data_IF_430727528407
#
_entry.id   IF_430727528407
#
_cell.length_a   1.000
_cell.length_b   1.000
_cell.length_c   1.000
_cell.angle_alpha   90.00
_cell.angle_beta   90.00
_cell.angle_gamma   90.00
#
_symmetry.space_group_name_H-M   'P 1'
#
loop_
_entity.id
_entity.type
_entity.pdbx_description
1 polymer ?
#
# COMPACT_ATOMS: atom_id res chain seq x y z
N UNK A 1 60.71 -41.49 2.53
CA UNK A 1 60.57 -39.97 3.78
C UNK A 1 60.38 -39.27 2.93
N UNK A 2 59.26 -38.63 2.77
CA UNK A 2 58.71 -37.91 3.76
C UNK A 2 59.40 -36.55 4.10
N UNK A 3 58.14 -35.51 3.63
CA UNK A 3 58.60 -33.82 4.32
C UNK A 3 58.03 -32.93 3.43
N UNK A 4 57.16 -32.47 3.73
CA UNK A 4 55.89 -31.26 3.47
C UNK A 4 57.00 -30.38 3.96
N UNK A 5 56.86 -29.37 3.04
CA UNK A 5 56.34 -27.79 3.53
C UNK A 5 56.12 -26.80 2.31
N UNK A 6 55.44 -26.66 2.36
CA UNK A 6 54.89 -25.32 0.95
C UNK A 6 55.63 -23.50 1.92
N UNK A 7 55.87 -22.76 1.38
CA UNK A 7 56.13 -21.97 1.76
C UNK A 7 55.51 -20.52 0.85
N UNK A 8 54.39 -20.01 1.62
CA UNK A 8 53.91 -18.76 1.22
C UNK A 8 53.88 -17.76 -0.03
N UNK A 9 53.07 -17.79 -0.87
CA UNK A 9 52.67 -16.59 -1.48
C UNK A 9 51.20 -16.05 -0.98
N UNK A 10 51.58 -14.84 -0.41
CA UNK A 10 50.50 -13.61 0.00
C UNK A 10 50.48 -13.36 -1.31
N UNK A 11 48.72 -13.20 -1.42
CA UNK A 11 48.33 -12.45 -2.29
C UNK A 11 47.62 -11.16 -1.42
N UNK A 12 47.39 -10.36 -1.29
CA UNK A 12 46.98 -9.14 -1.03
C UNK A 12 45.42 -9.76 -1.17
N UNK A 13 44.63 -9.59 0.19
CA UNK A 13 43.52 -9.04 0.32
C UNK A 13 42.85 -7.51 0.54
N UNK A 14 42.22 -7.06 -0.12
CA UNK A 14 41.82 -5.33 -0.52
C UNK A 14 40.93 -5.54 0.41
N UNK A 15 41.57 -4.83 1.70
CA UNK A 15 40.68 -4.05 2.76
C UNK A 15 39.69 -3.39 2.47
N UNK A 16 38.41 -3.00 2.19
CA UNK A 16 37.41 -2.57 2.04
C UNK A 16 37.10 -1.99 3.27
N UNK A 17 37.80 -0.75 3.90
CA UNK A 17 37.52 -0.20 4.79
C UNK A 17 36.08 0.19 5.50
N UNK A 18 35.90 -0.66 6.37
CA UNK A 18 34.46 -0.50 7.09
C UNK A 18 34.05 0.77 7.31
N UNK A 19 33.64 2.08 6.92
CA UNK A 19 33.28 3.57 7.31
C UNK A 19 32.27 3.19 8.75
N UNK A 20 33.55 3.05 9.47
CA UNK A 20 32.02 3.36 10.65
C UNK A 20 31.58 4.70 10.97
N UNK A 21 30.32 4.86 10.48
CA UNK A 21 29.68 6.24 10.84
C UNK A 21 29.71 6.12 12.09
N UNK A 22 30.31 7.29 12.88
CA UNK A 22 30.33 7.99 14.31
C UNK A 22 28.69 8.27 13.91
N UNK A 23 27.99 8.56 14.78
CA UNK A 23 26.39 8.89 14.66
C UNK A 23 26.40 10.11 14.29
N UNK A 24 27.29 11.18 14.15
CA UNK A 24 27.79 12.73 14.10
C UNK A 24 26.18 13.67 13.11
N UNK A 25 26.77 12.56 11.67
CA UNK A 25 26.04 13.01 10.90
C UNK A 25 24.35 12.97 11.28
N UNK A 26 23.85 12.35 11.91
CA UNK A 26 22.67 11.92 12.38
C UNK A 26 22.29 12.69 13.58
N UNK A 27 22.98 13.70 14.23
CA UNK A 27 22.98 14.60 15.28
C UNK A 27 23.22 15.44 14.42
N UNK A 28 23.92 15.66 13.24
CA UNK A 28 23.32 17.58 12.51
C UNK A 28 22.15 17.39 11.86
N UNK A 29 21.79 16.44 11.49
CA UNK A 29 20.44 16.56 10.65
C UNK A 29 19.76 16.53 11.54
N UNK A 30 19.63 15.72 12.59
CA UNK A 30 18.71 16.04 13.95
C UNK A 30 18.88 17.14 14.81
N UNK A 31 19.77 17.84 14.75
CA UNK A 31 20.27 19.40 15.45
C UNK A 31 19.91 20.14 14.88
N UNK A 32 19.57 20.11 13.08
CA UNK A 32 18.64 21.66 12.86
C UNK A 32 17.44 20.91 12.32
N UNK A 33 16.56 21.37 13.22
CA UNK A 33 15.28 21.51 13.38
C UNK A 33 14.37 22.04 11.92
N UNK A 34 15.40 22.66 11.13
CA UNK A 34 14.89 22.90 9.37
C UNK A 34 14.72 22.07 8.70
N UNK A 35 16.04 21.59 8.87
CA UNK A 35 16.57 20.61 7.59
C UNK A 35 15.58 19.42 7.97
N UNK A 36 15.73 19.20 9.36
CA UNK A 36 14.44 17.72 9.42
C UNK A 36 13.00 18.17 9.98
N UNK A 37 12.83 19.22 9.50
CA UNK A 37 11.89 19.57 8.79
C UNK A 37 11.40 19.72 7.44
N UNK A 38 12.02 20.48 6.66
CA UNK A 38 12.09 19.81 5.33
C UNK A 38 12.43 18.35 4.62
N UNK A 39 13.23 17.71 5.13
CA UNK A 39 13.10 16.98 5.12
C UNK A 39 11.92 15.71 4.85
N UNK A 40 11.40 15.68 6.32
CA UNK A 40 9.98 15.26 7.01
C UNK A 40 8.74 15.55 5.49
N UNK A 41 8.49 17.57 5.06
CA UNK A 41 7.87 17.35 4.67
C UNK A 41 8.11 17.14 3.30
N UNK A 42 9.52 16.82 2.80
CA UNK A 42 9.22 16.57 1.52
C UNK A 42 8.87 14.77 1.43
N UNK A 43 9.21 14.56 2.60
CA UNK A 43 8.86 12.73 2.76
C UNK A 43 7.08 12.50 2.61
N UNK A 44 6.39 13.21 3.34
CA UNK A 44 5.00 13.43 3.41
C UNK A 44 4.81 14.01 2.03
N UNK A 45 5.24 15.06 1.20
CA UNK A 45 4.61 15.42 -0.25
C UNK A 45 5.28 14.15 -1.07
N UNK A 46 6.44 13.25 -0.90
CA UNK A 46 6.16 11.95 -1.91
C UNK A 46 5.09 11.34 -1.86
N UNK A 47 4.57 10.61 -0.25
CA UNK A 47 3.96 10.21 -0.49
C UNK A 47 2.35 11.10 -0.61
N UNK A 48 2.07 12.02 -0.39
CA UNK A 48 1.04 12.53 -0.92
C UNK A 48 0.89 12.97 -2.15
N UNK A 49 2.09 12.66 -3.02
CA UNK A 49 2.13 12.93 -4.64
C UNK A 49 0.88 11.90 -5.20
N UNK A 50 0.98 10.55 -4.90
CA UNK A 50 -0.16 9.51 -5.80
C UNK A 50 -1.08 9.57 -4.79
N UNK A 51 -1.99 10.19 -3.44
CA UNK A 51 -2.61 10.75 -2.70
C UNK A 51 -3.81 11.58 -3.73
N UNK A 52 -3.09 12.48 -3.56
CA UNK A 52 -4.04 14.05 -4.60
C UNK A 52 -4.20 13.85 -5.43
N UNK A 53 -3.55 12.60 -6.79
CA UNK A 53 -4.10 12.30 -7.60
C UNK A 53 -5.24 11.56 -7.74
N UNK A 54 -5.61 10.74 -6.24
CA UNK A 54 -6.76 10.22 -6.25
C UNK A 54 -8.22 10.52 -5.73
N UNK A 55 -7.95 12.43 -5.15
CA UNK A 55 -8.82 12.83 -4.58
C UNK A 55 -9.29 12.36 -3.34
N UNK A 56 -8.31 11.67 -2.51
CA UNK A 56 -8.73 10.85 -1.16
C UNK A 56 -8.56 12.13 -0.04
N UNK A 57 -9.69 12.42 0.87
CA UNK A 57 -9.43 12.66 2.21
C UNK A 57 -8.22 12.38 2.04
N UNK A 58 -7.37 13.16 3.47
CA UNK A 58 -6.02 12.66 3.95
C UNK A 58 -6.48 11.65 4.95
N UNK A 59 -6.63 10.27 4.94
CA UNK A 59 -6.38 9.20 5.98
C UNK A 59 -5.24 9.36 6.58
N UNK A 60 -5.61 9.15 8.35
CA UNK A 60 -4.59 9.01 8.88
C UNK A 60 -3.40 8.03 8.23
N UNK A 61 -2.36 8.33 8.50
CA UNK A 61 -1.04 7.27 8.07
C UNK A 61 -0.75 7.20 9.49
N UNK A 62 -0.78 5.87 9.60
CA UNK A 62 -0.58 4.56 10.99
C UNK A 62 0.91 4.26 10.00
N UNK A 63 1.85 4.65 11.09
CA UNK A 63 3.24 4.09 11.55
C UNK A 63 3.46 2.63 12.29
N UNK A 64 3.54 1.66 11.63
CA UNK A 64 3.32 0.14 12.30
C UNK A 64 5.28 -0.59 11.96
N UNK A 65 5.76 -0.63 13.21
CA UNK A 65 6.44 -1.29 13.33
C UNK A 65 6.58 -2.84 13.22
N UNK A 66 7.28 -3.48 12.49
CA UNK A 66 6.54 -4.80 11.98
C UNK A 66 8.19 -5.95 12.47
N UNK A 67 7.72 -6.62 13.65
CA UNK A 67 9.16 -7.25 14.11
C UNK A 67 8.77 -8.85 13.97
N UNK A 68 8.06 -9.18 13.30
CA UNK A 68 7.91 -10.66 13.67
C UNK A 68 6.96 -11.48 14.76
N UNK A 69 6.73 -10.35 15.68
CA UNK A 69 5.63 -10.96 16.93
C UNK A 69 4.42 -10.95 16.03
N UNK A 70 3.79 -10.53 15.46
CA UNK A 70 2.19 -10.22 15.35
C UNK A 70 2.26 -11.93 13.99
N UNK A 71 3.29 -11.99 13.21
CA UNK A 71 3.44 -12.71 12.17
C UNK A 71 4.04 -14.55 12.63
N UNK A 72 4.48 -14.68 13.77
CA UNK A 72 4.49 -15.75 14.97
C UNK A 72 2.88 -15.67 15.38
N UNK A 73 2.30 -14.65 15.76
CA UNK A 73 0.91 -15.15 16.16
C UNK A 73 0.16 -15.76 14.93
N UNK A 74 0.17 -15.32 14.00
CA UNK A 74 -0.93 -15.22 12.56
C UNK A 74 -0.64 -16.89 12.67
N UNK A 75 1.00 -17.03 12.25
CA UNK A 75 1.16 -18.81 11.96
C UNK A 75 0.59 -19.89 12.80
N UNK A 76 0.09 -19.55 14.13
CA UNK A 76 -0.40 -20.00 15.47
C UNK A 76 -1.32 -20.20 15.26
N UNK A 77 -2.11 -19.34 14.57
CA UNK A 77 -3.81 -19.07 14.57
C UNK A 77 -4.46 -20.42 13.70
N UNK A 78 -5.58 -20.12 14.25
CA UNK A 78 -6.52 -21.48 13.09
C UNK A 78 -7.15 -20.77 11.83
N UNK A 79 -6.74 -19.47 11.54
CA UNK A 79 -7.06 -19.09 10.48
C UNK A 79 -5.93 -19.17 9.80
N UNK A 80 -4.87 -19.02 9.87
CA UNK A 80 -3.46 -19.74 9.17
C UNK A 80 -3.68 -20.52 7.71
N UNK A 81 -4.39 -21.91 8.07
CA UNK A 81 -4.34 -23.58 7.51
C UNK A 81 -5.42 -22.33 6.47
N UNK A 82 -6.49 -22.05 6.33
CA UNK A 82 -7.35 -21.68 5.62
C UNK A 82 -7.06 -20.88 4.47
N UNK A 83 -6.39 -19.71 5.27
CA UNK A 83 -5.61 -18.64 4.58
C UNK A 83 -4.83 -18.40 3.41
N UNK A 84 -4.22 -19.74 3.85
CA UNK A 84 -2.84 -20.15 2.98
C UNK A 84 -3.22 -20.90 2.09
N UNK A 85 -4.65 -21.78 2.08
CA UNK A 85 -4.77 -22.42 0.92
C UNK A 85 -5.87 -21.75 -0.09
N UNK A 86 -6.54 -20.62 0.37
CA UNK A 86 -7.31 -19.80 -0.32
C UNK A 86 -6.38 -19.10 -1.26
N UNK A 87 -5.23 -18.74 -0.59
CA UNK A 87 -3.95 -18.17 -1.25
C UNK A 87 -3.27 -18.53 -2.34
N UNK A 88 -2.99 -20.33 -1.93
CA UNK A 88 -2.02 -21.26 -3.32
C UNK A 88 -3.10 -21.34 -4.25
N UNK A 89 -4.28 -21.39 -3.49
CA UNK A 89 -5.30 -21.17 -4.97
C UNK A 89 -5.79 -20.13 -6.05
N UNK A 90 -4.97 -18.61 -5.98
CA UNK A 90 -5.09 -17.80 -6.45
C UNK A 90 -3.78 -17.21 -7.38
N UNK A 91 -2.52 -18.14 -6.55
CA UNK A 91 -1.28 -18.27 -7.36
C UNK A 91 -1.59 -19.19 -8.27
N UNK A 92 -0.87 -18.34 -9.53
CA UNK A 92 -0.82 -18.87 -11.01
C UNK A 92 0.58 -18.29 -10.79
N UNK A 93 1.47 -19.66 -10.93
CA UNK A 93 3.29 -19.14 -11.33
C UNK A 93 3.26 -20.14 -12.76
N UNK A 94 3.37 -19.79 -13.55
CA UNK A 94 3.47 -20.81 -14.91
C UNK A 94 4.85 -20.99 -14.91
N UNK A 95 5.08 -22.38 -14.47
CA UNK A 95 6.51 -23.39 -14.41
C UNK A 95 6.87 -22.95 -13.23
N UNK A 96 6.78 -22.80 -12.25
CA UNK A 96 7.14 -22.15 -10.93
C UNK A 96 7.65 -23.35 -10.19
N UNK A 97 9.15 -22.82 -9.09
CA UNK A 97 9.28 -23.48 -8.41
C UNK A 97 8.48 -23.40 -6.83
N UNK A 98 8.98 -24.04 -5.81
CA UNK A 98 8.34 -24.22 -4.86
C UNK A 98 8.34 -22.57 -4.37
N UNK A 99 9.97 -22.40 -4.37
CA UNK A 99 10.60 -21.38 -3.89
C UNK A 99 9.32 -19.64 -4.33
N UNK A 100 9.12 -19.71 -5.81
CA UNK A 100 8.25 -19.02 -6.75
C UNK A 100 6.76 -18.76 -5.74
N UNK A 101 6.16 -20.15 -5.76
CA UNK A 101 4.79 -19.83 -5.22
C UNK A 101 5.28 -19.33 -3.73
N UNK A 102 6.59 -19.76 -2.85
CA UNK A 102 6.45 -19.25 -1.44
C UNK A 102 6.67 -17.66 -1.81
N UNK A 103 7.46 -16.98 -2.21
CA UNK A 103 7.72 -15.95 -2.67
C UNK A 103 6.19 -14.79 -2.91
N UNK A 104 5.18 -15.39 -3.89
CA UNK A 104 4.04 -15.22 -3.81
C UNK A 104 3.08 -15.58 -2.91
N UNK A 105 3.09 -16.24 -2.13
CA UNK A 105 2.44 -16.46 -1.05
C UNK A 105 2.90 -15.27 0.18
N UNK A 106 4.06 -15.12 -0.04
CA UNK A 106 4.32 -13.66 1.21
C UNK A 106 4.11 -12.05 0.38
N UNK A 107 3.73 -12.10 -1.14
CA UNK A 107 3.66 -11.10 -1.35
C UNK A 107 1.76 -10.88 -1.38
N UNK A 108 1.12 -12.01 -0.96
CA UNK A 108 -0.39 -11.68 -0.32
C UNK A 108 -0.99 -11.49 1.35
N UNK A 109 0.49 -11.71 2.16
CA UNK A 109 0.16 -11.30 3.19
C UNK A 109 0.47 -9.75 3.59
N UNK A 110 -0.09 -9.06 4.49
CA UNK A 110 0.55 -7.96 4.46
C UNK A 110 0.22 -7.85 6.12
N UNK A 111 0.76 -6.57 6.37
CA UNK A 111 0.36 -5.72 7.50
C UNK A 111 -0.19 -6.85 8.86
N UNK A 112 -1.39 -6.83 8.61
CA UNK A 112 -2.30 -7.56 9.25
C UNK A 112 -2.30 -8.74 9.88
N UNK A 113 -1.46 -9.52 8.95
CA UNK A 113 -0.73 -10.96 9.08
C UNK A 113 0.86 -11.24 9.56
N UNK A 114 1.06 -9.64 10.09
CA UNK A 114 2.74 -9.17 10.61
C UNK A 114 3.67 -9.38 9.26
N UNK A 115 3.28 -9.16 8.27
CA UNK A 115 4.14 -9.48 7.07
C UNK A 115 4.39 -7.33 6.51
N UNK A 116 5.76 -7.08 6.49
CA UNK A 116 5.75 -6.22 5.41
C UNK A 116 5.68 -6.60 4.09
N UNK A 117 5.30 -5.42 3.26
CA UNK A 117 5.31 -5.96 1.66
C UNK A 117 6.90 -6.34 0.88
N UNK A 118 6.44 -7.79 0.92
CA UNK A 118 7.90 -8.77 0.36
C UNK A 118 7.66 -7.87 -0.78
N UNK A 119 6.92 -7.15 -1.75
CA UNK A 119 7.50 -6.86 -2.92
C UNK A 119 8.33 -5.46 -3.06
N UNK A 120 8.51 -4.73 -1.93
CA UNK A 120 9.74 -3.91 -1.54
C UNK A 120 11.08 -4.88 -1.69
N UNK A 121 11.58 -3.93 -2.64
CA UNK A 121 12.99 -4.86 -2.72
C UNK A 121 14.12 -4.96 -1.85
N UNK A 122 13.82 -4.00 -0.62
CA UNK A 122 14.49 -3.84 0.34
C UNK A 122 14.12 -4.90 1.48
N UNK A 123 13.08 -5.36 1.59
CA UNK A 123 12.09 -6.18 2.05
C UNK A 123 12.57 -7.79 1.75
N UNK A 124 12.34 -7.80 0.12
CA UNK A 124 12.87 -8.96 0.01
C UNK A 124 14.14 -9.29 -0.23
N UNK A 125 15.44 -8.33 -0.52
CA UNK A 125 16.57 -8.66 -0.35
C UNK A 125 17.55 -9.48 1.14
N UNK A 126 16.70 -8.51 2.20
CA UNK A 126 17.17 -8.63 3.28
C UNK A 126 16.38 -9.26 4.45
N UNK A 127 15.41 -9.72 3.95
CA UNK A 127 14.33 -10.74 5.20
C UNK A 127 14.36 -11.60 4.56
N UNK A 128 13.19 -11.41 3.50
CA UNK A 128 12.65 -13.23 2.45
C UNK A 128 13.45 -13.73 2.01
N UNK A 129 14.15 -13.19 1.02
CA UNK A 129 15.58 -14.35 0.51
C UNK A 129 16.67 -14.98 1.63
N UNK A 130 16.69 -14.33 2.47
CA UNK A 130 17.65 -14.67 3.45
C UNK A 130 16.77 -15.76 4.73
N UNK A 131 15.94 -15.48 4.55
CA UNK A 131 15.04 -16.69 5.27
C UNK A 131 15.09 -17.87 4.54
N UNK A 132 14.59 -17.37 3.01
CA UNK A 132 14.20 -18.58 2.26
C UNK A 132 15.90 -19.34 1.81
N UNK A 133 17.14 -18.55 1.81
CA UNK A 133 18.28 -19.44 2.12
C UNK A 133 18.64 -20.34 3.01
N UNK A 134 18.27 -19.66 4.26
CA UNK A 134 18.79 -20.56 5.53
C UNK A 134 17.75 -21.71 5.82
N UNK A 135 16.71 -21.53 4.93
CA UNK A 135 15.65 -22.70 5.00
C UNK A 135 16.43 -23.83 3.72
N UNK A 136 16.62 -23.62 3.18
CA UNK A 136 17.56 -24.19 1.64
C UNK A 136 17.59 -25.91 1.50
N UNK A 137 17.31 -26.11 2.24
CA UNK A 137 17.35 -27.85 1.94
C UNK A 137 16.14 -28.87 1.80
N UNK A 138 16.01 -27.90 0.36
CA UNK A 138 14.58 -28.47 -0.19
C UNK A 138 14.74 -28.94 -1.60
N UNK A 139 14.99 -30.11 -1.55
CA UNK A 139 14.67 -31.11 -2.54
C UNK A 139 13.62 -31.09 -3.55
N UNK A 140 13.80 -30.80 -4.59
CA UNK A 140 12.99 -30.46 -5.73
C UNK A 140 11.85 -31.44 -5.83
N UNK A 141 10.86 -31.15 -4.38
CA UNK A 141 9.56 -32.20 -4.39
C UNK A 141 8.47 -31.53 -5.40
N UNK A 142 7.45 -32.35 -6.30
CA UNK A 142 6.21 -31.97 -7.14
C UNK A 142 5.58 -31.08 -5.96
N UNK A 143 5.30 -29.66 -6.21
CA UNK A 143 4.08 -28.93 -5.58
C UNK A 143 2.77 -29.46 -5.17
N UNK A 144 2.29 -29.69 -3.90
CA UNK A 144 1.32 -30.28 -3.23
C UNK A 144 1.15 -29.65 -2.14
N UNK A 145 -0.22 -29.06 -1.72
CA UNK A 145 -0.88 -28.56 -0.74
C UNK A 145 0.22 -28.80 0.34
N UNK A 146 0.48 -30.15 0.97
CA UNK A 146 0.81 -30.31 2.30
C UNK A 146 2.21 -30.23 2.24
N UNK A 147 3.05 -29.78 1.19
CA UNK A 147 4.36 -29.80 0.65
C UNK A 147 4.64 -28.01 1.07
N UNK A 148 3.82 -27.25 0.24
CA UNK A 148 3.56 -26.42 0.10
C UNK A 148 3.85 -25.11 1.69
N UNK A 149 2.29 -26.01 2.38
CA UNK A 149 2.08 -25.35 3.62
C UNK A 149 3.54 -25.89 4.58
N UNK A 150 3.98 -26.93 4.96
CA UNK A 150 4.92 -26.91 5.68
C UNK A 150 5.84 -26.48 5.16
N UNK A 151 6.27 -25.79 4.42
CA UNK A 151 7.68 -25.15 3.52
C UNK A 151 7.55 -23.79 4.00
N UNK A 152 6.10 -23.12 3.35
CA UNK A 152 5.82 -21.40 3.84
C UNK A 152 6.18 -21.25 5.48
N UNK A 153 5.48 -22.49 6.46
CA UNK A 153 5.75 -22.02 7.71
C UNK A 153 6.94 -22.03 7.65
N UNK A 154 7.80 -22.70 7.34
CA UNK A 154 9.51 -22.82 8.27
C UNK A 154 10.15 -21.36 7.70
N UNK A 155 9.63 -21.20 6.43
CA UNK A 155 10.56 -19.49 5.99
C UNK A 155 9.30 -18.92 6.80
N UNK A 156 8.28 -18.71 7.15
CA UNK A 156 7.98 -17.62 7.96
C UNK A 156 8.25 -17.53 8.82
N UNK A 157 8.92 -18.67 9.48
CA UNK A 157 9.08 -18.65 11.09
C UNK A 157 10.81 -17.99 11.12
N UNK A 158 11.91 -18.65 10.15
CA UNK A 158 12.47 -17.88 9.32
C UNK A 158 12.54 -16.24 9.14
N UNK A 159 11.60 -15.66 8.30
CA UNK A 159 10.87 -14.65 8.24
C UNK A 159 10.75 -13.73 9.53
N UNK A 160 9.70 -14.41 10.54
CA UNK A 160 9.69 -13.69 11.78
C UNK A 160 10.96 -13.56 12.85
N UNK A 161 11.99 -14.62 12.39
CA UNK A 161 13.57 -14.13 13.29
C UNK A 161 14.06 -13.32 12.29
N UNK A 162 14.55 -12.95 11.45
CA UNK A 162 14.71 -11.77 10.52
C UNK A 162 14.10 -10.26 11.07
N UNK A 163 12.53 -10.24 11.11
CA UNK A 163 12.23 -9.43 11.66
C UNK A 163 11.94 -8.79 12.79
N UNK A 164 12.90 -10.03 13.86
CA UNK A 164 13.12 -9.60 15.02
C UNK A 164 14.03 -8.49 15.27
N UNK A 165 15.32 -9.14 14.44
CA UNK A 165 16.67 -8.42 14.41
C UNK A 165 16.29 -7.07 13.73
N UNK A 166 15.94 -7.27 12.84
CA UNK A 166 15.56 -5.99 11.21
C UNK A 166 14.62 -5.50 11.20
N UNK A 167 13.63 -4.96 12.22
CA UNK A 167 12.36 -4.87 12.82
C UNK A 167 12.22 -3.40 10.97
N UNK A 168 11.21 -3.93 10.43
CA UNK A 168 10.70 -3.12 9.61
C UNK A 168 9.54 -1.97 9.65
N UNK A 169 9.78 -0.68 9.71
CA UNK A 169 8.97 0.33 9.51
C UNK A 169 8.58 0.37 8.22
N UNK A 170 7.03 0.26 8.21
CA UNK A 170 5.99 0.30 7.21
C UNK A 170 4.57 1.87 7.54
N UNK A 171 4.63 2.51 6.61
CA UNK A 171 2.99 3.53 6.16
C UNK A 171 2.63 2.75 5.67
N UNK A 172 1.46 2.16 6.61
CA UNK A 172 -0.05 1.87 6.41
C UNK A 172 -0.77 2.68 6.46
N UNK A 173 -1.79 2.75 5.87
CA UNK A 173 -3.08 3.59 4.78
C UNK A 173 -4.69 2.39 5.35
N UNK A 174 -5.00 2.51 5.69
CA UNK A 174 -6.57 1.65 5.48
C UNK A 174 -7.66 3.32 5.26
N UNK A 175 -8.47 2.63 3.87
CA UNK A 175 -9.46 3.26 3.64
C UNK A 175 -10.33 2.37 3.67
N UNK A 176 -11.89 2.73 4.69
CA UNK A 176 -12.77 1.95 4.65
C UNK A 176 -14.26 2.57 4.04
N UNK A 177 -14.79 2.29 3.49
CA UNK A 177 -16.00 2.79 2.61
C UNK A 177 -17.09 1.77 2.86
N UNK A 178 -18.28 2.55 3.82
CA UNK A 178 -19.35 1.80 4.67
C UNK A 178 -20.66 2.51 4.58
N UNK A 179 -20.48 3.47 3.69
CA UNK A 179 -21.78 4.36 3.72
C UNK A 179 -22.15 5.37 4.82
N UNK A 180 -21.25 5.30 5.90
CA UNK A 180 -21.31 6.22 6.51
C UNK A 180 -21.27 7.69 6.31
N UNK A 181 -20.40 8.04 5.94
CA UNK A 181 -20.02 9.74 4.98
C UNK A 181 -21.02 9.99 4.59
N UNK A 182 -21.89 8.81 3.29
CA UNK A 182 -22.76 9.46 2.40
C UNK A 182 -24.30 9.65 3.34
N UNK A 183 -24.38 8.87 4.36
CA UNK A 183 -25.36 8.81 5.28
C UNK A 183 -25.56 10.15 6.29
N UNK A 184 -24.51 10.66 6.63
CA UNK A 184 -24.09 11.84 6.82
C UNK A 184 -24.13 13.10 6.42
N UNK A 185 -24.22 13.36 4.82
CA UNK A 185 -24.10 13.78 3.98
C UNK A 185 -25.81 14.20 4.01
N UNK A 186 -26.56 12.65 3.45
CA UNK A 186 -28.12 12.91 3.12
C UNK A 186 -28.96 13.17 4.37
N UNK A 187 -28.09 12.95 5.95
CA UNK A 187 -28.71 13.43 6.88
C UNK A 187 -28.95 14.93 7.37
N UNK A 188 -27.84 16.07 6.36
CA UNK A 188 -27.79 17.36 6.17
C UNK A 188 -28.34 18.17 4.86
N UNK A 189 -29.96 18.05 5.71
CA UNK A 189 -30.25 18.48 4.07
C UNK A 189 -30.00 20.15 3.30
N UNK A 190 -28.97 20.81 4.46
CA UNK A 190 -27.66 21.75 3.83
C UNK A 190 -27.01 22.14 3.39
N UNK A 191 -25.95 21.04 3.24
CA UNK A 191 -24.96 20.72 2.65
C UNK A 191 -25.44 19.71 1.71
N UNK A 192 -26.19 18.68 1.82
CA UNK A 192 -26.65 18.17 0.45
C UNK A 192 -27.06 19.18 -0.64
N UNK A 193 -28.07 19.92 -0.09
CA UNK A 193 -28.42 21.06 -0.98
C UNK A 193 -27.61 21.85 -1.44
N UNK A 194 -26.79 22.43 -0.88
CA UNK A 194 -25.56 23.14 -1.49
C UNK A 194 -24.39 22.16 -2.29
N UNK A 195 -24.14 20.70 -2.33
CA UNK A 195 -23.15 20.01 -2.68
C UNK A 195 -24.00 19.80 -3.97
N UNK A 196 -25.16 19.21 -3.98
CA UNK A 196 -26.02 19.23 -5.25
C UNK A 196 -26.17 20.37 -6.30
N UNK A 197 -26.00 21.39 -5.75
CA UNK A 197 -26.02 22.73 -6.06
C UNK A 197 -25.05 22.93 -6.97
N UNK A 198 -23.65 22.63 -6.38
CA UNK A 198 -22.11 22.40 -6.47
C UNK A 198 -22.22 22.05 -8.32
N UNK A 199 -22.41 20.48 -8.16
CA UNK A 199 -22.78 19.61 -9.24
C UNK A 199 -23.15 19.80 -10.16
N UNK A 200 -24.44 20.81 -10.16
CA UNK A 200 -25.39 21.14 -11.57
C UNK A 200 -24.58 22.13 -12.04
N UNK A 201 -23.71 22.95 -11.29
CA UNK A 201 -22.72 23.80 -12.20
C UNK A 201 -21.31 23.29 -13.21
N UNK A 202 -21.36 22.07 -12.93
CA UNK A 202 -20.12 21.43 -13.53
C UNK A 202 -20.85 20.64 -14.91
N UNK A 203 -22.44 20.46 -15.19
CA UNK A 203 -22.81 19.73 -15.99
C UNK A 203 -23.27 20.72 -17.32
N UNK A 204 -23.55 19.95 -18.18
CA UNK A 204 -23.67 20.43 -18.98
C UNK A 204 -25.24 20.40 -19.51
N UNK A 205 -25.93 21.51 -19.91
CA UNK A 205 -27.39 22.02 -19.74
C UNK A 205 -28.05 22.28 -21.72
N UNK A 206 -28.97 21.78 -22.20
CA UNK A 206 -29.83 21.96 -23.32
C UNK A 206 -30.28 23.31 -22.98
N UNK A 207 -31.06 23.91 -24.30
CA UNK A 207 -31.73 25.62 -24.57
C UNK A 207 -32.62 25.44 -23.94
N UNK A 208 -32.72 24.60 -23.17
CA UNK A 208 -34.51 24.39 -22.27
C UNK A 208 -34.04 24.47 -21.10
N UNK A 209 -32.69 24.28 -20.55
CA UNK A 209 -32.18 24.06 -18.94
C UNK A 209 -32.24 22.39 -18.44
N UNK A 210 -32.36 21.96 -19.44
CA UNK A 210 -32.47 20.69 -19.14
C UNK A 210 -31.16 19.66 -18.48
N UNK A 211 -30.99 18.54 -18.37
CA UNK A 211 -29.72 18.01 -18.35
C UNK A 211 -30.00 16.55 -18.92
N UNK A 212 -29.06 16.27 -19.18
CA UNK A 212 -28.79 14.22 -19.75
C UNK A 212 -28.48 13.94 -18.78
N UNK A 213 -29.12 12.67 -18.49
CA UNK A 213 -28.91 11.64 -17.52
C UNK A 213 -27.20 10.90 -17.90
N UNK A 214 -26.84 11.13 -18.71
CA UNK A 214 -25.29 11.16 -18.87
C UNK A 214 -24.01 11.59 -18.17
N UNK A 215 -24.48 12.98 -17.62
CA UNK A 215 -23.85 13.94 -16.83
C UNK A 215 -24.05 12.94 -15.26
N UNK A 216 -24.85 11.82 -15.19
CA UNK A 216 -25.15 11.81 -13.61
C UNK A 216 -23.17 11.26 -12.51
N UNK A 217 -22.67 10.71 -13.96
CA UNK A 217 -21.71 9.97 -12.99
C UNK A 217 -20.39 11.04 -13.05
N UNK A 218 -20.54 12.07 -13.77
CA UNK A 218 -19.51 13.31 -13.45
C UNK A 218 -20.49 14.16 -12.52
N UNK A 219 -21.66 14.35 -12.39
CA UNK A 219 -21.93 14.73 -11.07
C UNK A 219 -21.71 14.02 -10.12
N UNK A 220 -21.87 12.47 -9.72
CA UNK A 220 -21.58 12.11 -8.56
C UNK A 220 -20.12 12.09 -8.16
N UNK A 221 -19.02 12.07 -9.23
CA UNK A 221 -17.56 12.71 -8.75
C UNK A 221 -17.50 13.97 -8.12
N UNK A 222 -18.44 14.95 -8.68
CA UNK A 222 -18.44 16.27 -7.63
C UNK A 222 -19.01 15.88 -6.02
N UNK A 223 -19.70 15.21 -6.24
CA UNK A 223 -20.42 14.84 -4.60
C UNK A 223 -19.49 14.07 -3.78
N UNK A 224 -18.86 12.99 -4.49
CA UNK A 224 -18.15 12.10 -3.87
C UNK A 224 -17.37 12.30 -2.79
N UNK A 225 -16.52 13.34 -2.82
CA UNK A 225 -15.52 13.61 -1.59
C UNK A 225 -16.34 13.90 -0.37
N UNK A 226 -17.50 14.88 -0.41
CA UNK A 226 -18.70 15.56 0.91
C UNK A 226 -18.91 13.81 1.33
N UNK A 227 -19.64 12.89 0.44
CA UNK A 227 -19.64 11.88 0.96
C UNK A 227 -18.66 10.59 1.27
N UNK A 228 -17.52 11.15 1.77
CA UNK A 228 -16.70 10.17 1.43
C UNK A 228 -16.33 9.34 0.82
N UNK A 229 -16.63 9.10 -0.53
CA UNK A 229 -16.25 8.30 -1.46
C UNK A 229 -15.27 8.70 -2.38
N UNK A 230 -14.47 7.67 -2.83
CA UNK A 230 -12.99 7.99 -4.03
C UNK A 230 -14.02 8.37 -4.98
N UNK A 231 -13.04 9.29 -5.84
CA UNK A 231 -13.13 9.59 -7.10
C UNK A 231 -13.48 8.19 -7.91
N UNK A 232 -14.15 8.51 -9.20
CA UNK A 232 -14.50 7.29 -9.82
C UNK A 232 -12.93 6.64 -10.79
N UNK A 233 -12.97 5.80 -10.85
CA UNK A 233 -11.40 4.92 -11.33
C UNK A 233 -10.03 4.99 -10.19
N UNK A 234 -10.55 5.57 -9.65
CA UNK A 234 -9.20 5.36 -8.53
C UNK A 234 -9.59 3.82 -7.20
N UNK A 235 -10.91 3.65 -7.38
CA UNK A 235 -11.47 1.90 -6.53
C UNK A 235 -11.88 1.45 -7.29
N UNK A 236 -11.22 0.30 -8.26
CA UNK A 236 -11.94 -0.59 -8.55
C UNK A 236 -13.27 -1.37 -8.43
N UNK A 237 -13.26 -1.42 -6.92
CA UNK A 237 -14.34 -2.06 -6.11
C UNK A 237 -15.37 -1.24 -6.17
N UNK A 238 -15.27 -0.22 -5.67
CA UNK A 238 -16.29 1.03 -5.74
C UNK A 238 -16.60 1.26 -6.76
N UNK A 239 -16.13 1.27 -7.51
CA UNK A 239 -16.51 1.71 -9.67
C UNK A 239 -17.18 0.89 -9.76
N UNK A 240 -17.25 -0.75 -9.57
CA UNK A 240 -17.97 -1.76 -9.44
C UNK A 240 -19.34 -1.56 -8.46
N UNK A 241 -19.56 -0.88 -7.40
CA UNK A 241 -20.69 -0.67 -7.06
C UNK A 241 -21.58 0.34 -7.48
N UNK A 242 -20.65 1.61 -7.84
CA UNK A 242 -21.33 2.70 -8.15
C UNK A 242 -22.17 1.95 -9.80
N UNK A 243 -21.65 1.15 -10.75
CA UNK A 243 -22.05 0.60 -11.94
C UNK A 243 -23.38 0.30 -11.41
N UNK A 244 -23.00 -0.87 -10.50
CA UNK A 244 -24.28 -2.06 -10.09
C UNK A 244 -25.57 -1.03 -9.57
N UNK A 245 -25.28 -0.19 -8.78
CA UNK A 245 -26.82 1.51 -8.35
C UNK A 245 -26.91 1.72 -9.73
N UNK A 246 -26.14 2.02 -10.50
CA UNK A 246 -26.24 3.22 -11.84
C UNK A 246 -27.73 1.85 -12.51
N UNK A 247 -26.96 0.80 -12.86
CA UNK A 247 -27.80 -0.32 -13.75
C UNK A 247 -29.10 -0.52 -12.84
N UNK A 248 -29.26 -0.59 -12.06
CA UNK A 248 -30.64 -0.81 -11.09
C UNK A 248 -31.78 0.26 -11.22
N UNK A 249 -31.05 1.70 -11.11
CA UNK A 249 -31.80 2.86 -11.27
C UNK A 249 -32.10 3.30 -12.71
N UNK A 250 -31.63 2.74 -13.51
CA UNK A 250 -31.90 3.15 -15.03
C UNK A 250 -31.43 4.53 -15.30
N UNK A 251 -30.14 4.66 -14.94
CA UNK A 251 -29.54 5.96 -14.72
C UNK A 251 -28.54 6.06 -15.84
N UNK A 252 -28.52 4.92 -17.02
CA UNK A 252 -27.47 5.30 -18.03
C UNK A 252 -28.77 5.13 -19.38
N UNK A 253 -29.89 5.97 -19.14
CA UNK A 253 -30.79 5.87 -20.16
C UNK A 253 -30.64 6.95 -21.08
N UNK A 254 -29.84 7.67 -20.85
CA UNK A 254 -29.79 9.04 -21.44
C UNK A 254 -30.53 10.17 -21.66
N UNK A 255 -31.89 9.92 -21.18
CA UNK A 255 -32.59 11.04 -21.28
C UNK A 255 -32.40 11.78 -20.00
N UNK A 256 -32.83 13.43 -20.72
CA UNK A 256 -32.82 14.18 -20.85
C UNK A 256 -34.04 14.86 -19.89
N UNK A 257 -33.43 14.94 -18.30
CA UNK A 257 -34.34 15.13 -17.28
C UNK A 257 -34.28 16.66 -16.90
N UNK A 258 -35.17 17.53 -15.68
CA UNK A 258 -34.90 19.16 -14.97
C UNK A 258 -33.81 18.63 -14.17
N UNK A 259 -33.83 20.02 -13.32
CA UNK A 259 -32.58 19.74 -12.10
C UNK A 259 -33.55 19.11 -11.30
N UNK A 260 -34.20 19.66 -11.06
CA UNK A 260 -35.52 18.75 -9.99
C UNK A 260 -35.09 16.99 -9.78
N UNK A 261 -35.38 17.18 -10.76
CA UNK A 261 -35.29 15.49 -11.22
C UNK A 261 -33.92 14.97 -11.42
N UNK A 262 -32.98 15.54 -11.60
CA UNK A 262 -31.83 15.38 -11.72
C UNK A 262 -31.24 15.00 -10.03
N UNK A 263 -31.36 15.65 -9.38
CA UNK A 263 -30.88 16.01 -8.02
C UNK A 263 -31.87 14.97 -7.65
N UNK A 264 -33.16 15.14 -7.66
CA UNK A 264 -33.81 13.48 -6.78
C UNK A 264 -33.08 12.54 -7.65
N UNK A 265 -32.57 11.94 -8.53
CA UNK A 265 -32.01 11.14 -8.95
C UNK A 265 -30.74 10.72 -8.81
N UNK A 266 -29.44 11.60 -8.46
CA UNK A 266 -28.34 11.73 -7.92
C UNK A 266 -28.65 11.44 -6.45
N UNK A 267 -29.60 11.97 -5.32
CA UNK A 267 -29.63 11.47 -4.56
C UNK A 267 -29.98 10.27 -3.91
N UNK A 268 -30.82 9.72 -5.12
CA UNK A 268 -31.08 8.02 -4.63
C UNK A 268 -30.39 7.34 -5.25
N UNK A 269 -29.51 7.26 -6.18
CA UNK A 269 -28.26 6.83 -6.41
C UNK A 269 -27.39 6.87 -5.29
N UNK A 270 -27.18 8.08 -4.47
CA UNK A 270 -26.20 7.89 -3.34
C UNK A 270 -26.96 7.24 -2.33
N UNK A 271 -28.17 7.19 -2.10
CA UNK A 271 -29.12 6.35 -1.23
C UNK A 271 -28.88 5.15 -1.51
N UNK A 272 -28.81 4.57 -2.63
CA UNK A 272 -28.59 3.07 -3.20
C UNK A 272 -27.19 2.75 -2.53
N UNK A 273 -26.05 3.15 -2.96
CA UNK A 273 -24.15 3.12 -2.74
C UNK A 273 -24.58 3.07 -1.21
N UNK A 274 -24.67 4.02 -0.19
CA UNK A 274 -25.12 3.96 0.96
C UNK A 274 -25.21 2.94 1.48
N UNK A 275 -26.51 2.09 0.95
CA UNK A 275 -26.92 0.76 1.69
C UNK A 275 -26.37 -0.21 1.31
N UNK A 276 -26.01 -0.57 -0.03
CA UNK A 276 -24.79 -1.44 -0.37
C UNK A 276 -23.52 -1.51 0.50
N UNK A 277 -22.85 -0.49 0.68
CA UNK A 277 -22.16 -0.39 1.53
C UNK A 277 -22.11 -0.60 3.00
N UNK A 278 -23.56 -0.42 3.85
CA UNK A 278 -23.84 -0.50 4.48
C UNK A 278 -23.70 -2.01 4.96
N UNK A 279 -24.07 -2.97 3.76
CA UNK A 279 -23.90 -4.72 3.90
C UNK A 279 -22.80 -5.26 3.67
N UNK A 280 -21.75 -4.29 2.65
CA UNK A 280 -20.47 -4.90 2.45
C UNK A 280 -19.63 -3.85 1.78
N UNK A 281 -18.70 -3.26 3.30
CA UNK A 281 -17.88 -2.52 3.19
C UNK A 281 -16.96 -2.79 2.13
N UNK A 282 -16.13 -1.99 1.49
CA UNK A 282 -14.96 -2.09 0.76
C UNK A 282 -14.02 -1.08 1.79
N UNK A 283 -13.36 -2.00 1.65
CA UNK A 283 -11.47 -1.69 2.69
C UNK A 283 -10.76 -1.49 1.47
N UNK A 284 -9.43 -0.29 1.21
CA UNK A 284 -8.52 -0.47 0.46
C UNK A 284 -7.29 0.03 1.07
N UNK A 285 -6.47 -0.92 1.23
CA UNK A 285 -5.80 -0.56 1.70
C UNK A 285 -4.20 -0.05 1.15
N UNK A 286 -3.05 0.42 1.73
CA UNK A 286 -1.62 0.49 1.40
C UNK A 286 -0.93 0.43 2.19
N UNK A 287 0.14 0.05 1.70
CA UNK A 287 1.35 -0.71 2.50
C UNK A 287 2.79 0.09 2.08
N UNK A 288 3.53 0.88 2.27
CA UNK A 288 4.74 1.62 2.01
C UNK A 288 6.18 1.28 3.53
N UNK A 289 6.90 0.55 3.16
CA UNK A 289 8.19 0.45 3.63
C UNK A 289 9.25 1.89 3.65
N UNK A 290 9.32 2.12 5.05
CA UNK A 290 10.17 3.24 4.92
C UNK A 290 11.47 3.35 5.45
N UNK A 291 12.38 3.41 4.35
CA UNK A 291 13.59 3.16 4.25
C UNK A 291 14.15 4.33 4.49
N UNK A 292 15.29 4.69 4.87
CA UNK A 292 16.07 6.06 4.52
C UNK A 292 16.93 5.89 3.41
N UNK A 293 17.03 6.91 2.36
CA UNK A 293 17.52 6.63 1.34
C UNK A 293 19.32 6.61 1.51
N UNK A 294 19.30 5.15 0.55
CA UNK A 294 20.76 5.22 0.93
C UNK A 294 21.49 5.47 -0.47
N UNK A 295 21.18 6.76 -0.95
CA UNK A 295 21.81 7.67 -1.49
C UNK A 295 21.92 9.15 -1.69
N UNK A 296 22.82 9.34 -0.97
CA UNK A 296 23.81 10.13 -0.79
C UNK A 296 25.17 10.58 -0.27
N UNK A 297 26.09 9.82 -1.47
CA UNK A 297 27.21 10.27 -0.83
C UNK A 297 27.68 11.31 -1.31
N UNK A 298 27.49 12.15 -0.15
CA UNK A 298 27.68 13.91 -0.34
C UNK A 298 29.66 13.37 -1.13
N UNK A 299 29.35 14.18 -2.37
CA UNK A 299 31.02 14.73 -2.92
C UNK A 299 31.58 15.65 -2.03
N UNK A 300 32.11 14.96 -0.88
CA UNK A 300 32.90 16.16 -0.43
C UNK A 300 34.10 17.11 -1.16
N UNK A 301 33.49 18.21 -1.08
CA UNK A 301 34.45 19.13 -1.81
C UNK A 301 36.04 19.17 -0.47
N UNK A 302 37.16 19.00 -1.40
CA UNK A 302 38.51 19.49 -0.80
C UNK A 302 38.44 20.32 0.13
N UNK A 303 39.22 20.25 1.15
CA UNK A 303 39.34 21.84 2.11
C UNK A 303 40.16 22.78 1.54
N UNK A 304 39.93 24.25 2.10
CA UNK A 304 40.78 25.15 1.00
C UNK A 304 42.28 25.09 1.87
N UNK A 305 43.46 24.94 1.33
CA UNK A 305 45.25 24.85 1.50
C UNK A 305 45.33 26.11 2.04
N UNK A 306 45.32 26.37 3.32
CA UNK A 306 45.91 27.36 4.19
C UNK A 306 46.84 27.88 4.38
N UNK A 307 47.90 27.99 3.37
CA UNK A 307 49.40 28.75 3.41
C UNK A 307 49.71 29.92 4.11
N UNK A 308 50.31 29.24 5.04
CA UNK A 308 50.59 30.68 6.31
C UNK A 308 52.06 30.90 5.99
N UNK A 309 52.47 32.55 5.77
CA UNK A 309 53.42 32.69 5.27
C UNK A 309 54.07 32.97 6.97
#
# INVERSE_FOLDING_TARGET
MEGKREESVMRKKSEQEGEVMDGSDIMELVGDEKVYGEFVDHKFQELDRDRMADGLKRDPIVILRIDGEDLLEFIKSPSYEPELVSILSEIEVPNGSLHDYIIKAFERLSVDQGMPPASDSWVMSNIVEPALQSCSTFLEQPIRQDTFLLHLTKVAECVAQHLKERPVIVAHTENNFDGRGIKRLLSNKFELEKTLDAALKTVARDRSGKISKEYLRVALDVVAPSAGLPPFGAVAQMDKVIADVAKMLDADDGKIVEEEEFKKLLTEIMGSIMLQLEGNPVSVSTNSVVHEPLTSASTILPPPSHSAA
#
